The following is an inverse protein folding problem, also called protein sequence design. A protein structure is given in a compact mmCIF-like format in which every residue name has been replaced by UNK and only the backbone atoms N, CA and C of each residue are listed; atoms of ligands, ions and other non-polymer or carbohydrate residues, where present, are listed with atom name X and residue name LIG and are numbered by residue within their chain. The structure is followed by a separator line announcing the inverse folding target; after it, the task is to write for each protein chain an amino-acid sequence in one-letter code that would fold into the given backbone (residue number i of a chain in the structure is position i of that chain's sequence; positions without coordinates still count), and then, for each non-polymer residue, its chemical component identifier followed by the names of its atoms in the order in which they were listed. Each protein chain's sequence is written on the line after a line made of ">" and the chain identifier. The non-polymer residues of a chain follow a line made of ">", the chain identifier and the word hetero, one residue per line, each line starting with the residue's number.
data_IF_568438417875
#
_entry.id   IF_568438417875
#
_cell.length_a   1.000
_cell.length_b   1.000
_cell.length_c   1.000
_cell.angle_alpha   90.00
_cell.angle_beta   90.00
_cell.angle_gamma   90.00
#
_symmetry.space_group_name_H-M   'P 1'
#
loop_
_entity.id
_entity.type
_entity.pdbx_description
1 polymer ?
#
# COMPACT_ATOMS: atom_id res chain seq x y z
N UNK A 1 4.90 13.18 6.64
CA UNK A 1 4.90 11.84 6.93
C UNK A 1 4.01 11.17 5.26
N UNK A 2 4.64 10.50 4.38
CA UNK A 2 4.86 9.94 2.98
C UNK A 2 2.99 9.43 2.88
N UNK A 3 2.03 9.80 2.32
CA UNK A 3 0.73 9.33 1.97
C UNK A 3 0.58 9.09 0.82
N UNK A 4 0.19 7.60 0.55
CA UNK A 4 -0.07 7.38 -1.15
C UNK A 4 -1.42 6.59 -0.83
N UNK A 5 -2.24 7.11 -1.62
CA UNK A 5 -3.97 6.88 -2.24
C UNK A 5 -4.10 6.26 -3.51
N UNK A 6 -4.70 4.83 -3.65
CA UNK A 6 -4.72 3.80 -4.71
C UNK A 6 -5.73 4.82 -5.50
N UNK A 7 -5.81 4.73 -7.00
CA UNK A 7 -6.59 5.23 -7.69
C UNK A 7 -7.91 4.42 -7.24
N UNK A 8 -9.45 5.24 -7.62
CA UNK A 8 -10.09 4.86 -7.62
C UNK A 8 -11.15 3.97 -8.88
N UNK A 9 -10.32 4.35 -9.66
CA UNK A 9 -10.89 3.78 -11.13
C UNK A 9 -9.86 2.61 -11.38
N UNK A 10 -8.69 2.50 -11.04
CA UNK A 10 -8.14 0.44 -10.54
C UNK A 10 -8.59 -0.08 -10.06
N UNK A 11 -8.50 0.68 -7.88
CA UNK A 11 -9.51 0.25 -7.26
C UNK A 11 -10.69 -0.87 -7.57
N UNK A 12 -11.18 -0.72 -8.31
CA UNK A 12 -12.66 -0.92 -8.66
C UNK A 12 -13.72 -1.01 -7.75
N UNK A 13 -13.46 -1.72 -6.87
CA UNK A 13 -14.84 -1.81 -5.81
C UNK A 13 -14.63 -1.36 -4.49
N UNK A 14 -13.68 -0.02 -4.26
CA UNK A 14 -13.60 0.87 -2.95
C UNK A 14 -13.80 2.30 -3.74
N UNK A 15 -15.08 2.46 -3.94
CA UNK A 15 -15.72 3.86 -4.97
C UNK A 15 -15.56 4.94 -3.85
N UNK A 16 -16.02 4.66 -2.41
CA UNK A 16 -15.90 5.73 -1.40
C UNK A 16 -14.91 5.63 -0.55
N UNK A 17 -13.82 4.49 0.44
CA UNK A 17 -12.90 4.94 0.26
C UNK A 17 -11.84 4.44 0.20
N UNK A 18 -10.75 4.83 -0.98
CA UNK A 18 -9.51 4.35 -1.65
C UNK A 18 -9.06 3.77 -0.68
N UNK A 19 -8.16 2.74 -1.00
CA UNK A 19 -6.75 2.06 -0.31
C UNK A 19 -5.80 3.35 0.09
N UNK A 20 -5.51 3.28 0.99
CA UNK A 20 -4.44 4.46 1.54
C UNK A 20 -3.25 3.89 2.66
N UNK A 21 -1.92 4.17 1.95
CA UNK A 21 -0.64 3.98 2.95
C UNK A 21 0.40 4.47 2.99
N UNK A 22 0.33 4.81 4.44
CA UNK A 22 1.36 6.19 4.79
C UNK A 22 2.50 5.25 5.23
N UNK A 23 3.72 5.79 4.91
CA UNK A 23 5.10 4.91 5.03
C UNK A 23 5.88 6.44 6.49
N UNK A 24 5.57 5.45 7.84
CA UNK A 24 6.63 6.57 8.32
C UNK A 24 7.44 6.07 9.08
N UNK A 25 8.56 6.66 9.53
CA UNK A 25 9.74 5.92 9.99
C UNK A 25 10.38 4.96 10.38
N UNK A 26 9.28 4.56 11.68
CA UNK A 26 9.20 2.88 12.56
C UNK A 26 7.83 1.91 11.49
N UNK A 27 7.36 2.72 10.83
CA UNK A 27 6.35 1.47 10.33
C UNK A 27 5.68 2.33 8.85
N UNK A 28 4.47 0.99 8.30
CA UNK A 28 3.84 1.41 7.75
C UNK A 28 2.47 1.00 8.11
N UNK A 29 1.51 2.38 7.60
CA UNK A 29 0.23 1.56 7.74
C UNK A 29 -0.46 1.89 6.72
N UNK A 30 -1.28 0.80 6.61
CA UNK A 30 -2.54 0.69 5.30
C UNK A 30 -3.48 0.60 5.58
N UNK A 31 -4.34 1.23 5.10
CA UNK A 31 -5.71 1.67 5.27
C UNK A 31 -6.14 1.08 3.95
N UNK A 32 -7.29 -0.01 4.44
CA UNK A 32 -8.01 -0.72 3.33
C UNK A 32 -9.28 0.10 3.01
N UNK A 33 -9.64 0.50 2.22
CA UNK A 33 -11.02 0.72 2.23
C UNK A 33 -11.93 0.27 2.33
N UNK A 34 -12.93 0.30 2.29
CA UNK A 34 -14.35 -0.46 2.31
C UNK A 34 -15.54 0.37 2.12
N UNK A 35 -16.78 -0.14 2.12
CA UNK A 35 -18.25 0.59 1.60
C UNK A 35 -18.50 1.47 2.97
N UNK A 36 -18.02 1.14 4.49
CA UNK A 36 -18.06 2.21 5.45
C UNK A 36 -16.67 1.86 6.11
N UNK A 37 -15.99 3.15 6.12
CA UNK A 37 -14.70 3.60 6.60
C UNK A 37 -13.81 2.37 6.26
N UNK A 38 -12.54 2.42 7.02
CA UNK A 38 -11.30 1.79 6.81
C UNK A 38 -10.94 0.28 7.51
N UNK A 39 -10.34 -0.43 7.30
CA UNK A 39 -9.71 -1.29 8.07
C UNK A 39 -7.97 -1.15 8.05
N UNK A 40 -7.59 -1.11 8.85
CA UNK A 40 -6.14 -0.15 9.52
C UNK A 40 -5.33 -1.71 10.00
N UNK A 41 -4.67 -2.04 9.40
CA UNK A 41 -3.27 -2.71 9.51
C UNK A 41 -1.76 -1.98 9.15
N UNK A 42 -1.27 -2.81 10.60
CA UNK A 42 0.14 -1.59 10.50
C UNK A 42 1.35 -2.62 10.49
N UNK A 43 2.12 -2.23 10.01
CA UNK A 43 3.40 -3.59 10.00
C UNK A 43 4.67 -3.09 10.26
N UNK A 44 5.94 -2.87 11.11
CA UNK A 44 6.85 -2.43 11.89
C UNK A 44 8.10 -2.78 10.08
N UNK A 45 8.58 -1.71 10.11
CA UNK A 45 9.26 -1.73 9.44
C UNK A 45 10.38 -2.70 9.45
N UNK A 46 10.76 -2.87 11.07
CA UNK A 46 11.74 -4.22 11.24
C UNK A 46 11.27 -5.71 10.79
N UNK A 47 10.06 -5.39 10.89
CA UNK A 47 9.55 -6.92 10.39
C UNK A 47 8.98 -7.21 9.06
N UNK A 48 9.30 -6.45 8.38
CA UNK A 48 9.06 -6.29 6.85
C UNK A 48 10.03 -6.98 6.07
N UNK A 49 10.07 -8.35 5.59
CA UNK A 49 10.73 -9.63 5.11
C UNK A 49 10.88 -9.81 3.73
N UNK A 50 10.09 -8.83 3.30
CA UNK A 50 10.06 -8.36 1.53
C UNK A 50 8.69 -7.37 0.45
N UNK A 51 9.40 -6.71 -0.01
CA UNK A 51 8.60 -5.24 -0.69
C UNK A 51 8.50 -5.86 -1.46
N UNK A 52 7.48 -6.34 -2.91
CA UNK A 52 7.77 -5.94 -4.47
C UNK A 52 6.67 -4.64 -5.44
N UNK A 53 7.62 -4.98 -6.15
CA UNK A 53 6.42 -3.87 -7.24
C UNK A 53 6.51 -4.26 -8.43
N UNK A 54 5.17 -4.44 -8.84
CA UNK A 54 4.13 -5.21 -9.76
C UNK A 54 3.51 -3.76 -10.74
N UNK A 55 4.06 -3.70 -11.51
CA UNK A 55 3.97 -2.73 -13.06
C UNK A 55 2.54 -3.13 -14.32
N UNK A 56 1.79 -2.44 -13.90
CA UNK A 56 0.62 -3.30 -15.14
C UNK A 56 0.80 -1.48 -16.18
N UNK A 57 0.01 -1.74 -17.28
CA UNK A 57 0.18 -0.50 -18.54
C UNK A 57 -0.03 0.89 -17.72
N UNK A 58 -0.96 1.13 -16.61
CA UNK A 58 -1.81 2.41 -16.40
C UNK A 58 -1.01 2.21 -14.83
N UNK A 59 -1.06 1.28 -14.27
CA UNK A 59 -0.68 1.68 -12.35
C UNK A 59 0.09 0.58 -12.09
N UNK A 60 0.43 0.59 -10.23
CA UNK A 60 1.03 -0.50 -10.37
C UNK A 60 0.63 -0.52 -8.67
N UNK A 61 1.23 -1.53 -8.35
CA UNK A 61 0.78 -2.81 -7.36
C UNK A 61 2.43 -2.76 -6.06
N UNK A 62 1.71 -2.35 -5.08
CA UNK A 62 2.87 -2.59 -3.70
C UNK A 62 2.55 -3.91 -3.18
N UNK A 63 3.13 -4.96 -3.23
CA UNK A 63 3.38 -5.89 -2.20
C UNK A 63 3.90 -5.88 -1.10
N UNK A 64 3.57 -6.27 0.54
CA UNK A 64 4.45 -5.97 1.77
C UNK A 64 4.49 -7.27 2.59
N UNK A 65 5.30 -8.10 2.46
CA UNK A 65 4.94 -9.52 3.60
C UNK A 65 5.93 -9.20 4.72
N UNK A 66 5.31 -9.67 5.57
CA UNK A 66 6.69 -9.42 6.86
C UNK A 66 6.47 -10.56 7.55
N UNK A 67 7.42 -10.74 8.53
CA UNK A 67 8.10 -11.90 9.41
C UNK A 67 7.45 -12.91 9.50
N UNK A 68 5.50 -12.15 10.55
CA UNK A 68 5.04 -13.05 11.06
C UNK A 68 3.88 -13.86 9.84
N UNK A 69 4.45 -13.77 8.90
CA UNK A 69 3.45 -14.14 7.87
C UNK A 69 2.07 -13.29 7.30
N UNK A 70 1.99 -11.90 7.84
CA UNK A 70 1.29 -11.27 7.63
C UNK A 70 1.25 -10.68 6.02
N UNK A 71 0.47 -10.16 5.10
CA UNK A 71 0.72 -9.74 3.92
C UNK A 71 -0.29 -8.61 3.58
N UNK A 72 0.56 -7.45 2.87
CA UNK A 72 -0.38 -6.47 2.59
C UNK A 72 -0.20 -6.11 1.20
N UNK A 73 -1.31 -6.06 0.55
CA UNK A 73 -1.36 -5.64 -0.68
C UNK A 73 -2.07 -4.33 -0.92
N UNK A 74 -1.47 -3.18 -1.47
CA UNK A 74 -1.82 -1.92 -2.07
C UNK A 74 -2.23 -2.33 -3.62
N UNK A 75 -3.52 -1.64 -4.65
CA UNK A 75 -3.63 -2.01 -5.70
C UNK A 75 -3.79 -0.98 -6.64
N UNK A 76 -3.24 0.45 -7.49
CA UNK A 76 -3.81 0.58 -8.41
C UNK A 76 -3.29 1.96 -7.54
N UNK A 77 -2.17 1.80 -7.26
CA UNK A 77 -1.07 3.11 -6.92
C UNK A 77 -0.30 3.55 -8.80
N UNK A 78 -0.63 5.39 -8.61
CA UNK A 78 -0.08 5.75 -9.96
C UNK A 78 1.83 4.76 -9.77
N UNK A 79 2.10 4.73 -11.10
CA UNK A 79 3.53 4.29 -11.12
C UNK A 79 4.85 5.11 -10.26
N UNK A 80 4.44 6.24 -10.54
CA UNK A 80 5.52 7.49 -9.90
C UNK A 80 5.01 6.95 -8.20
N UNK A 81 4.07 7.05 -7.64
CA UNK A 81 3.99 6.70 -6.00
C UNK A 81 4.41 5.56 -5.98
N UNK A 82 4.40 4.03 -6.56
CA UNK A 82 4.36 2.96 -6.25
C UNK A 82 5.76 2.82 -5.97
N UNK A 83 6.85 3.53 -7.06
CA UNK A 83 8.37 3.37 -6.82
C UNK A 83 8.71 3.92 -5.73
N UNK A 84 8.03 5.14 -5.34
CA UNK A 84 8.32 6.26 -4.62
C UNK A 84 8.75 5.25 -3.34
N UNK A 85 7.33 4.65 -2.70
CA UNK A 85 6.73 4.01 -1.40
C UNK A 85 8.09 2.83 -1.66
N UNK A 86 8.23 1.78 -2.86
CA UNK A 86 9.24 0.99 -2.93
C UNK A 86 10.81 1.37 -2.11
N UNK A 87 10.84 2.63 -3.12
CA UNK A 87 12.04 3.06 -2.69
C UNK A 87 12.26 3.54 -1.20
N UNK A 88 11.11 4.23 -0.80
CA UNK A 88 11.11 4.36 0.86
C UNK A 88 11.69 2.81 1.78
N UNK A 89 10.91 2.04 1.37
CA UNK A 89 10.92 0.47 1.95
C UNK A 89 12.11 -0.23 1.98
N UNK A 90 12.65 0.01 1.01
CA UNK A 90 14.30 -0.34 0.94
C UNK A 90 15.60 -0.48 1.98
#
# INVERSE_FOLDING_TARGET
>A
MPTFIANRISANHNILFPDRIDVEEDRVVYYKGALIGYQTIVIQRVSISSVRLVSNILFADIIIESSGGRRVEINGLTKSDAREVYRLLQ
#
